data_IF_853311406432
#
_entry.id   IF_853311406432
#
_cell.length_a   1.000
_cell.length_b   1.000
_cell.length_c   1.000
_cell.angle_alpha   90.00
_cell.angle_beta   90.00
_cell.angle_gamma   90.00
#
_symmetry.space_group_name_H-M   'P 1'
#
loop_
_entity.id
_entity.type
_entity.pdbx_description
1 polymer ?
#
# COMPACT_ATOMS: atom_id res chain seq x y z
N UNK A 1 19.43 4.01 3.55
CA UNK A 1 18.54 4.93 3.39
C UNK A 1 17.93 4.91 4.19
N UNK A 2 17.06 6.29 4.48
CA UNK A 2 16.25 7.02 5.46
C UNK A 2 14.90 6.33 4.91
N UNK A 3 14.10 5.48 5.70
CA UNK A 3 12.69 5.42 5.74
C UNK A 3 11.79 6.52 5.13
N UNK A 4 11.01 6.21 3.95
CA UNK A 4 10.00 7.10 3.92
C UNK A 4 8.60 7.11 4.54
N UNK A 5 7.94 8.26 4.13
CA UNK A 5 6.90 8.27 5.46
C UNK A 5 5.78 7.31 4.94
N UNK A 6 4.84 7.37 5.90
CA UNK A 6 3.83 6.34 5.52
C UNK A 6 2.60 7.09 5.46
N UNK A 7 2.12 6.91 4.42
CA UNK A 7 0.52 7.92 4.26
C UNK A 7 -0.41 7.53 4.13
N UNK A 8 -1.81 7.60 5.02
CA UNK A 8 -2.72 7.28 5.07
C UNK A 8 -3.56 8.73 4.10
N UNK A 9 -4.34 7.42 3.86
CA UNK A 9 -6.08 8.44 2.92
C UNK A 9 -6.74 8.22 3.07
N UNK A 10 -7.95 9.52 3.53
CA UNK A 10 -9.05 9.29 3.05
C UNK A 10 -9.90 10.49 3.04
N UNK A 11 -11.23 10.60 3.27
CA UNK A 11 -11.79 11.33 2.55
C UNK A 11 -12.20 12.87 3.66
N UNK A 12 -12.10 14.45 3.35
CA UNK A 12 -12.27 15.46 3.75
C UNK A 12 -13.46 15.07 4.81
N UNK A 13 -14.51 14.76 4.35
CA UNK A 13 -15.21 14.25 5.40
C UNK A 13 -14.89 13.46 7.02
N UNK A 14 -14.74 12.25 6.26
CA UNK A 14 -13.98 11.61 7.64
C UNK A 14 -13.13 11.58 8.31
N UNK A 15 -11.77 13.04 7.76
CA UNK A 15 -10.99 13.56 8.48
C UNK A 15 -11.48 14.19 9.45
N UNK A 16 -12.67 15.27 8.72
CA UNK A 16 -13.05 16.33 10.15
C UNK A 16 -13.81 15.47 11.22
N UNK A 17 -14.54 14.64 10.93
CA UNK A 17 -15.31 13.55 12.13
C UNK A 17 -13.98 13.16 12.77
N UNK A 18 -12.83 12.70 12.50
CA UNK A 18 -11.98 12.06 13.11
C UNK A 18 -11.13 12.75 14.02
N UNK A 19 -11.34 14.12 13.41
CA UNK A 19 -10.35 15.31 14.11
C UNK A 19 -11.31 16.00 15.41
N UNK A 20 -12.80 16.09 14.95
CA UNK A 20 -13.89 16.37 16.00
C UNK A 20 -14.08 15.52 17.03
N UNK A 21 -13.75 14.02 16.82
CA UNK A 21 -13.60 13.00 17.72
C UNK A 21 -12.69 12.98 18.99
N UNK A 22 -11.43 12.36 18.24
CA UNK A 22 -10.10 12.05 18.87
C UNK A 22 -9.20 12.33 18.46
N UNK A 23 -8.61 13.13 17.41
CA UNK A 23 -7.47 13.21 16.73
C UNK A 23 -6.66 11.85 16.26
N UNK A 24 -7.59 10.30 16.25
CA UNK A 24 -6.55 9.54 16.24
C UNK A 24 -6.98 8.51 15.47
N UNK A 25 -6.65 8.41 14.64
CA UNK A 25 -6.67 7.01 12.97
C UNK A 25 -6.81 6.08 13.99
N UNK A 26 -7.74 5.13 13.64
CA UNK A 26 -8.19 4.18 14.69
C UNK A 26 -8.31 2.65 13.59
N UNK A 27 -7.73 1.14 14.43
CA UNK A 27 -8.29 0.40 13.57
C UNK A 27 -9.42 0.27 13.09
N UNK A 28 -9.57 -0.02 11.76
CA UNK A 28 -10.75 -1.10 11.34
C UNK A 28 -10.69 -2.41 10.99
N UNK A 29 -12.13 -2.98 11.21
CA UNK A 29 -11.87 -4.49 10.84
C UNK A 29 -11.79 -4.62 8.81
N UNK A 30 -10.74 -5.43 9.03
CA UNK A 30 -10.43 -5.56 7.56
C UNK A 30 -10.71 -7.07 7.26
N UNK A 31 -11.41 -7.61 6.53
CA UNK A 31 -12.57 -8.43 6.35
C UNK A 31 -11.52 -9.55 5.19
N UNK A 32 -10.49 -9.28 4.56
CA UNK A 32 -9.31 -9.92 3.89
C UNK A 32 -8.51 -10.51 5.05
N UNK A 33 -7.83 -9.60 5.63
CA UNK A 33 -6.75 -10.58 6.77
C UNK A 33 -7.94 -10.84 7.84
N UNK A 34 -9.38 -10.54 8.22
CA UNK A 34 -9.95 -10.95 8.97
C UNK A 34 -9.03 -10.50 10.55
N UNK A 35 -8.54 -8.89 10.69
CA UNK A 35 -7.92 -8.74 11.64
C UNK A 35 -8.63 -7.16 11.98
N UNK A 36 -8.39 -6.21 12.92
CA UNK A 36 -8.46 -4.72 12.96
C UNK A 36 -7.14 -4.16 12.77
N UNK A 37 -6.88 -2.89 11.58
CA UNK A 37 -6.17 -2.68 11.04
C UNK A 37 -6.48 -1.54 10.81
N UNK A 38 -5.21 -0.37 10.81
CA UNK A 38 -4.86 0.80 9.78
C UNK A 38 -3.86 0.72 8.93
N UNK A 39 -4.17 0.99 7.95
CA UNK A 39 -3.33 0.65 6.50
C UNK A 39 -2.64 1.92 6.18
N UNK A 40 -1.48 1.97 5.69
CA UNK A 40 -0.62 2.90 4.97
C UNK A 40 -0.03 2.89 3.83
N UNK A 41 0.09 3.71 2.96
CA UNK A 41 1.34 3.32 1.71
C UNK A 41 2.16 4.42 1.99
N UNK A 42 3.30 3.23 1.45
CA UNK A 42 5.04 3.83 1.94
C UNK A 42 5.12 5.06 0.79
N UNK A 43 5.93 5.95 1.04
CA UNK A 43 6.44 7.03 0.62
C UNK A 43 5.62 7.64 -0.36
N UNK A 44 4.79 7.19 -0.53
CA UNK A 44 3.74 8.10 -1.82
C UNK A 44 2.49 7.95 -1.67
N UNK A 45 1.14 8.56 -1.80
CA UNK A 45 0.55 8.78 -2.17
C UNK A 45 0.02 8.05 -2.73
N UNK A 46 -1.94 6.70 -2.62
CA UNK A 46 -1.94 5.99 -3.72
C UNK A 46 -3.51 5.65 -3.17
N UNK A 47 -4.10 6.60 -3.99
CA UNK A 47 -6.01 5.98 -4.23
C UNK A 47 -6.36 6.07 -5.09
N UNK A 48 -7.60 5.45 -5.52
CA UNK A 48 -8.16 5.56 -6.95
C UNK A 48 -9.72 6.49 -6.52
N UNK A 49 -9.59 7.81 -7.05
CA UNK A 49 -11.01 8.39 -7.30
C UNK A 49 -11.97 6.94 -7.61
N UNK A 50 -13.16 6.84 -7.13
CA UNK A 50 -14.03 5.94 -7.37
C UNK A 50 -14.96 7.34 -8.10
N UNK A 51 -15.03 6.86 -9.29
CA UNK A 51 -15.59 7.78 -10.60
C UNK A 51 -17.15 7.48 -10.28
N UNK A 52 -17.54 6.16 -10.15
CA UNK A 52 -18.74 5.48 -10.53
C UNK A 52 -19.58 6.00 -9.37
N UNK A 53 -19.36 6.60 -8.42
CA UNK A 53 -20.53 7.42 -7.25
C UNK A 53 -20.59 8.81 -7.35
N UNK A 54 -20.46 9.43 -8.62
CA UNK A 54 -20.84 10.71 -9.06
C UNK A 54 -22.42 10.70 -9.11
N UNK A 55 -22.83 10.39 -9.00
CA UNK A 55 -24.32 10.57 -9.48
C UNK A 55 -25.44 11.00 -8.12
N UNK A 56 -24.81 11.22 -7.24
CA UNK A 56 -25.51 11.75 -5.89
C UNK A 56 -24.59 12.95 -5.53
N UNK A 57 -24.97 14.61 -6.24
CA UNK A 57 -24.22 15.91 -5.95
C UNK A 57 -24.18 15.98 -4.07
N UNK A 58 -24.10 15.27 -3.36
CA UNK A 58 -23.61 15.35 -1.83
C UNK A 58 -22.27 15.23 -2.15
N UNK A 59 -21.70 14.27 -3.00
CA UNK A 59 -20.43 13.31 -1.88
C UNK A 59 -19.15 14.26 -2.52
N UNK A 60 -19.17 15.24 -2.02
CA UNK A 60 -17.65 16.42 -2.21
C UNK A 60 -16.67 15.25 -1.24
N UNK A 61 -15.69 14.66 -2.64
CA UNK A 61 -14.45 13.66 -2.15
C UNK A 61 -13.22 14.11 -2.86
N UNK A 62 -12.58 15.23 -1.30
CA UNK A 62 -11.49 15.95 -1.54
C UNK A 62 -10.67 14.85 -0.70
N UNK A 63 -9.81 13.84 -1.35
CA UNK A 63 -8.77 13.31 -0.35
C UNK A 63 -7.47 14.24 0.35
N UNK A 64 -7.58 13.48 1.58
CA UNK A 64 -6.53 13.93 2.50
C UNK A 64 -5.74 12.84 2.80
N UNK A 65 -4.52 13.29 2.96
CA UNK A 65 -2.98 12.24 2.98
C UNK A 65 -2.56 12.82 4.50
N UNK A 66 -2.99 12.00 4.98
CA UNK A 66 -2.22 12.38 6.46
C UNK A 66 -0.61 11.40 6.27
N UNK A 67 0.59 11.93 7.09
CA UNK A 67 1.90 11.97 6.79
C UNK A 67 2.51 11.63 8.17
N UNK A 68 2.50 10.12 7.90
CA UNK A 68 3.38 9.68 9.34
C UNK A 68 4.67 9.34 9.60
N UNK A 69 5.37 9.14 10.78
CA UNK A 69 6.77 8.92 11.12
C UNK A 69 6.51 7.64 11.13
N UNK A 70 7.93 6.99 10.00
CA UNK A 70 7.79 5.32 10.09
C UNK A 70 8.10 4.95 11.14
N UNK A 71 9.17 5.87 11.97
CA UNK A 71 9.69 5.30 13.48
C UNK A 71 8.62 5.11 14.75
N UNK A 72 7.74 5.75 14.67
CA UNK A 72 5.96 5.44 15.03
C UNK A 72 5.19 5.08 15.18
N UNK A 73 5.70 4.40 14.19
CA UNK A 73 4.47 3.32 13.33
C UNK A 73 4.96 1.76 13.76
N UNK A 74 4.40 1.26 14.58
CA UNK A 74 4.56 -0.88 14.22
C UNK A 74 4.25 -1.57 13.14
N UNK A 75 5.09 -1.86 12.33
CA UNK A 75 4.37 -2.54 11.32
C UNK A 75 3.55 -4.07 11.81
N UNK A 76 2.46 -4.60 11.17
CA UNK A 76 2.09 -5.51 11.06
C UNK A 76 2.10 -6.14 10.66
N UNK A 77 2.18 -6.18 9.19
CA UNK A 77 2.43 -6.59 7.83
C UNK A 77 2.55 -5.76 6.97
N UNK A 78 3.63 -6.03 5.96
CA UNK A 78 4.04 -5.38 4.76
C UNK A 78 3.59 -6.44 2.87
N UNK A 79 3.02 -5.97 2.34
CA UNK A 79 2.71 -6.11 0.95
C UNK A 79 3.39 -5.05 -0.27
N UNK A 80 3.74 -5.80 -1.40
CA UNK A 80 4.56 -4.83 -2.83
C UNK A 80 3.38 -3.94 -3.43
N UNK A 81 2.40 -4.45 -2.75
CA UNK A 81 0.31 -3.42 -3.66
C UNK A 81 -0.56 -3.71 -2.38
N UNK A 82 -1.59 -2.92 -2.82
CA UNK A 82 -2.70 -2.91 -1.77
C UNK A 82 -3.56 -4.49 -1.84
N UNK A 83 -3.36 -5.00 -0.76
CA UNK A 83 -3.68 -5.75 -0.33
C UNK A 83 -5.54 -6.63 -0.80
N UNK A 84 -6.17 -5.27 -0.48
CA UNK A 84 -7.96 -5.17 -1.57
C UNK A 84 -7.96 -4.98 -2.94
N UNK A 85 -7.35 -4.52 -3.16
CA UNK A 85 -7.02 -4.83 -4.77
C UNK A 85 -6.72 -6.27 -5.26
N UNK A 86 -5.46 -6.89 -4.59
CA UNK A 86 -5.29 -7.81 -5.30
C UNK A 86 -6.21 -8.82 -4.84
N UNK A 87 -6.89 -8.97 -3.78
CA UNK A 87 -8.31 -9.96 -3.38
C UNK A 87 -9.58 -9.29 -4.61
N UNK A 88 -9.55 -9.03 -4.65
CA UNK A 88 -10.85 -8.48 -5.50
C UNK A 88 -10.48 -7.99 -6.94
N UNK A 89 -9.52 -7.97 -7.18
CA UNK A 89 -9.18 -7.71 -9.05
C UNK A 89 -8.03 -8.49 -9.32
N UNK A 90 -7.12 -8.74 -8.92
CA UNK A 90 -5.73 -9.10 -9.25
C UNK A 90 -5.91 -10.69 -9.80
N UNK A 91 -6.91 -11.75 -8.56
CA UNK A 91 -6.68 -13.04 -8.45
C UNK A 91 -7.69 -13.42 -9.78
N UNK A 92 -9.03 -12.35 -9.87
CA UNK A 92 -10.16 -12.50 -10.53
C UNK A 92 -9.59 -12.23 -12.67
N UNK A 93 -8.17 -11.55 -12.53
CA UNK A 93 -8.34 -10.71 -13.72
C UNK A 93 -6.45 -11.42 -13.95
N UNK A 94 -7.08 -12.69 -14.31
CA UNK A 94 -6.18 -13.91 -14.92
C UNK A 94 -4.28 -14.15 -14.32
N UNK A 95 -4.43 -13.83 -12.97
CA UNK A 95 -3.15 -14.58 -12.65
C UNK A 95 -2.91 -15.76 -12.74
N UNK A 96 -1.91 -16.36 -13.74
CA UNK A 96 -1.76 -17.53 -14.21
C UNK A 96 -2.07 -18.61 -12.58
N UNK A 97 -2.55 -19.30 -11.88
CA UNK A 97 -1.82 -19.73 -10.74
C UNK A 97 -2.63 -19.48 -9.71
N UNK A 98 -2.96 -20.41 -8.60
CA UNK A 98 -3.27 -20.68 -7.23
C UNK A 98 -2.50 -19.89 -6.52
N UNK A 99 -1.51 -18.49 -6.57
CA UNK A 99 -0.89 -17.51 -6.07
C UNK A 99 -1.60 -16.59 -4.34
N UNK A 100 -1.26 -17.43 -3.52
CA UNK A 100 -1.92 -16.91 -1.82
C UNK A 100 -1.56 -15.36 -1.59
N UNK A 101 -1.86 -14.82 -0.90
CA UNK A 101 -1.43 -13.29 -0.72
C UNK A 101 -0.39 -13.31 -0.16
N UNK A 102 0.03 -14.31 0.76
CA UNK A 102 0.92 -15.00 1.70
C UNK A 102 2.07 -15.16 0.81
N UNK A 103 2.13 -15.63 -0.12
CA UNK A 103 3.71 -15.33 -0.93
C UNK A 103 3.95 -14.31 -1.17
N UNK A 104 3.40 -13.01 -1.15
CA UNK A 104 4.12 -11.99 -1.54
C UNK A 104 4.24 -10.93 -0.29
N UNK A 105 3.88 -11.41 0.35
CA UNK A 105 4.36 -10.86 2.12
C UNK A 105 5.66 -10.24 2.34
N UNK A 106 5.94 -9.25 3.03
CA UNK A 106 7.05 -9.11 2.60
C UNK A 106 7.15 -9.25 4.52
N UNK A 107 8.69 -8.92 5.17
CA UNK A 107 9.07 -9.15 6.16
C UNK A 107 8.85 -7.85 6.73
N UNK A 108 8.58 -7.60 8.18
CA UNK A 108 7.57 -6.62 8.96
C UNK A 108 8.78 -5.82 9.33
N UNK A 109 9.82 -5.05 8.63
CA UNK A 109 10.70 -4.37 8.86
C UNK A 109 11.09 -3.57 7.92
N UNK A 110 11.79 -1.89 8.60
CA UNK A 110 11.45 -0.91 7.48
C UNK A 110 13.04 -1.31 6.78
N UNK A 111 13.96 -2.35 7.32
CA UNK A 111 14.90 -2.52 6.63
C UNK A 111 15.05 -3.41 5.76
N UNK A 112 13.78 -4.42 5.55
CA UNK A 112 13.75 -5.31 4.67
C UNK A 112 12.28 -4.89 3.33
N UNK A 113 11.71 -3.32 4.10
CA UNK A 113 11.69 -3.11 3.09
C UNK A 113 12.14 -1.92 1.96
N UNK A 114 12.98 -1.22 2.89
CA UNK A 114 14.08 -0.45 2.12
C UNK A 114 14.82 -1.39 0.98
N UNK A 115 15.03 -3.06 1.30
CA UNK A 115 15.81 -3.50 0.98
C UNK A 115 15.34 -4.18 -0.46
N UNK A 116 13.81 -4.15 -0.32
CA UNK A 116 13.14 -4.41 -1.57
C UNK A 116 12.80 -3.62 -2.55
N UNK A 117 12.65 -2.08 -1.86
CA UNK A 117 12.95 -0.56 -3.07
C UNK A 117 14.48 -1.22 -3.10
N UNK A 118 15.37 -1.26 -2.64
CA UNK A 118 16.50 -0.99 -3.47
C UNK A 118 16.95 -2.32 -4.34
N UNK A 119 16.11 -3.66 -4.48
CA UNK A 119 16.05 -4.77 -5.26
C UNK A 119 15.52 -4.69 -6.40
N UNK A 120 14.19 -4.09 -6.11
CA UNK A 120 13.11 -3.70 -7.25
C UNK A 120 13.08 -2.93 -8.22
N UNK A 121 13.59 -1.63 -7.45
CA UNK A 121 13.56 -0.04 -8.02
C UNK A 121 14.87 0.53 -8.32
N UNK A 122 15.98 0.01 -7.54
CA UNK A 122 17.16 0.82 -6.96
C UNK A 122 17.52 2.14 -6.19
N UNK A 123 16.24 2.56 -6.16
CA UNK A 123 16.24 3.73 -5.69
C UNK A 123 14.59 4.10 -4.86
N UNK A 124 15.07 4.97 -4.20
CA UNK A 124 13.42 5.56 -3.41
C UNK A 124 12.50 6.61 -4.04
N UNK A 125 13.65 6.66 -5.32
CA UNK A 125 12.99 7.92 -7.05
C UNK A 125 12.55 7.35 -8.01
N UNK A 126 13.46 6.27 -7.83
CA UNK A 126 12.60 5.26 -9.00
C UNK A 126 11.44 4.47 -8.55
N UNK A 127 11.28 4.52 -6.89
CA UNK A 127 10.48 3.35 -6.44
C UNK A 127 8.58 4.56 -6.65
N UNK A 128 8.92 5.63 -5.92
CA UNK A 128 8.20 6.85 -6.18
C UNK A 128 7.48 7.17 -7.66
N UNK A 129 8.61 7.21 -8.65
CA UNK A 129 8.13 7.03 -9.93
C UNK A 129 7.27 5.98 -10.87
N UNK A 130 7.26 4.49 -9.84
CA UNK A 130 7.19 3.25 -10.59
C UNK A 130 8.31 2.71 -11.30
N UNK A 131 9.55 3.14 -11.84
CA UNK A 131 10.31 2.48 -12.30
C UNK A 131 11.07 1.41 -11.46
N UNK A 132 10.60 0.47 -12.14
CA UNK A 132 10.89 -0.65 -11.95
C UNK A 132 12.67 -1.15 -12.60
N UNK A 133 13.67 -1.74 -11.85
CA UNK A 133 14.87 -1.71 -12.51
C UNK A 133 15.35 -3.47 -12.50
N UNK A 134 15.74 -4.15 -13.15
CA UNK A 134 16.10 -5.30 -13.74
C UNK A 134 17.22 -5.21 -12.87
N UNK A 135 18.34 -5.59 -11.62
CA UNK A 135 19.10 -5.89 -11.04
C UNK A 135 20.02 -7.32 -11.71
N UNK A 136 21.50 -7.40 -12.10
CA UNK A 136 22.03 -8.84 -11.91
C UNK A 136 22.50 -9.63 -10.99
N UNK A 137 21.88 -8.85 -9.51
CA UNK A 137 22.06 -9.89 -8.26
C UNK A 137 20.95 -10.40 -7.88
N UNK A 138 19.52 -10.56 -8.38
CA UNK A 138 18.25 -10.84 -8.25
C UNK A 138 18.48 -12.39 -8.27
N UNK A 139 18.06 -13.25 -7.16
CA UNK A 139 17.89 -14.75 -7.21
C UNK A 139 17.13 -15.32 -8.18
N UNK A 140 17.44 -16.53 -8.72
CA UNK A 140 15.85 -16.97 -9.50
C UNK A 140 14.44 -16.82 -8.99
N UNK A 141 14.06 -16.88 -7.64
CA UNK A 141 13.10 -17.29 -7.06
C UNK A 141 12.47 -15.60 -6.80
N UNK A 142 13.32 -14.84 -6.82
CA UNK A 142 13.28 -12.88 -6.81
C UNK A 142 12.96 -12.80 -8.44
N UNK A 143 13.89 -13.10 -9.09
CA UNK A 143 13.29 -13.12 -10.62
C UNK A 143 12.15 -13.25 -11.04
N UNK A 144 10.93 -14.57 -10.49
CA UNK A 144 9.71 -15.30 -10.74
C UNK A 144 8.58 -13.97 -9.87
N UNK A 145 9.10 -13.59 -8.88
CA UNK A 145 8.18 -12.95 -8.11
C UNK A 145 8.30 -11.20 -8.93
N UNK A 146 9.70 -11.13 -9.25
CA UNK A 146 9.92 -9.79 -10.29
C UNK A 146 9.13 -9.82 -11.58
N UNK A 147 8.81 -10.95 -11.81
CA UNK A 147 7.87 -10.96 -13.26
C UNK A 147 6.63 -11.08 -13.07
N UNK A 148 6.26 -11.55 -11.98
CA UNK A 148 4.77 -11.70 -11.47
C UNK A 148 4.58 -10.11 -10.83
N UNK A 149 5.11 -9.38 -10.27
CA UNK A 149 4.70 -7.94 -10.58
C UNK A 149 4.89 -6.90 -11.44
N UNK A 150 5.66 -7.32 -12.45
CA UNK A 150 5.77 -6.46 -13.92
C UNK A 150 4.53 -7.22 -14.65
N UNK A 151 3.98 -8.03 -14.57
CA UNK A 151 2.49 -8.74 -14.88
C UNK A 151 1.53 -8.21 -14.74
N UNK A 152 1.86 -7.30 -12.98
CA UNK A 152 0.42 -6.59 -12.37
C UNK A 152 0.42 -5.50 -12.94
N UNK A 153 1.68 -4.52 -12.74
CA UNK A 153 1.80 -3.32 -13.34
C UNK A 153 1.48 -2.86 -14.72
N UNK A 154 1.71 -4.09 -15.62
CA UNK A 154 1.21 -3.59 -17.18
C UNK A 154 -0.31 -3.85 -17.01
N UNK A 155 -0.83 -5.12 -16.25
CA UNK A 155 -2.02 -5.12 -16.54
C UNK A 155 -3.12 -4.22 -16.14
N UNK A 156 -2.81 -3.25 -15.31
CA UNK A 156 -3.79 -2.18 -14.49
C UNK A 156 -2.41 -0.92 -14.56
N UNK A 157 -3.73 -0.08 -14.89
CA UNK A 157 -3.36 1.72 -14.32
C UNK A 157 -3.98 1.91 -13.22
N UNK A 158 -3.10 1.77 -11.67
CA UNK A 158 -3.45 1.58 -10.88
C UNK A 158 -2.19 1.95 -10.17
N UNK A 159 -2.00 3.04 -9.38
CA UNK A 159 -0.69 3.11 -8.59
C UNK A 159 -0.82 2.58 -7.15
N UNK A 160 -2.10 1.73 -7.14
CA UNK A 160 -1.55 1.14 -6.07
C UNK A 160 -1.42 -0.45 -5.79
N UNK A 161 -1.30 -0.78 -7.11
CA UNK A 161 -0.46 -2.26 -7.99
C UNK A 161 1.02 -1.98 -7.47
N UNK A 162 1.57 -0.41 -7.31
CA UNK A 162 2.59 -0.66 -7.34
C UNK A 162 3.29 0.24 -5.80
N UNK A 163 2.43 0.42 -4.93
CA UNK A 163 2.41 0.96 -3.24
C UNK A 163 2.61 0.22 -2.61
N UNK A 164 3.87 0.09 -1.94
CA UNK A 164 3.36 -0.83 -0.71
C UNK A 164 2.56 -0.49 0.41
N UNK A 165 1.79 -1.36 0.30
CA UNK A 165 0.85 -1.18 1.87
C UNK A 165 1.52 -1.93 2.72
N UNK A 166 1.49 -0.79 3.89
CA UNK A 166 2.02 -1.27 5.43
C UNK A 166 0.42 -1.60 6.33
N UNK A 167 0.73 -2.09 7.12
CA UNK A 167 -0.63 -2.41 8.08
C UNK A 167 -0.05 -2.39 9.54
N UNK A 168 -1.10 -1.64 10.45
CA UNK A 168 -0.67 -1.62 11.76
C UNK A 168 -1.90 -1.93 12.64
N UNK A 169 -1.91 -2.77 13.93
CA UNK A 169 -2.82 -3.21 15.22
C UNK A 169 -3.04 -1.74 15.73
N UNK A 170 -1.92 -1.06 15.56
CA UNK A 170 -2.30 0.03 16.52
C UNK A 170 -2.76 1.34 16.29
N UNK A 171 -3.60 2.17 17.04
CA UNK A 171 -4.19 3.32 16.82
C UNK A 171 -2.99 4.64 16.63
N UNK A 172 -3.19 5.56 15.69
CA UNK A 172 -2.03 6.29 15.50
C UNK A 172 -2.69 7.58 15.92
N UNK A 173 -1.93 8.17 16.93
CA UNK A 173 -2.21 9.83 17.11
C UNK A 173 -1.92 10.95 15.96
N UNK A 174 -2.99 11.51 15.81
CA UNK A 174 -2.46 12.80 14.56
C UNK A 174 -1.49 13.81 15.75
N UNK A 175 -0.38 14.91 15.85
CA UNK A 175 -0.15 15.54 16.63
C UNK A 175 -0.28 16.69 15.97
#
# INVERSE_FOLDING_TARGET
ALPLPLIHNMSAVAFIDMMEKSKVLEPKYCRELKDKLVYFFYGKPSYVINTHNYGNAGDFYAPVCLLFDPKKVAIHKAFPFDTGGFLKRYIKANIYGDFSLKEFELDNTYENICDYIRTYFGSNINYYLGKRVWGDKVSRTEKIHYCLLNMLDSSLDDERVRTIEISSKFACGLR
#
